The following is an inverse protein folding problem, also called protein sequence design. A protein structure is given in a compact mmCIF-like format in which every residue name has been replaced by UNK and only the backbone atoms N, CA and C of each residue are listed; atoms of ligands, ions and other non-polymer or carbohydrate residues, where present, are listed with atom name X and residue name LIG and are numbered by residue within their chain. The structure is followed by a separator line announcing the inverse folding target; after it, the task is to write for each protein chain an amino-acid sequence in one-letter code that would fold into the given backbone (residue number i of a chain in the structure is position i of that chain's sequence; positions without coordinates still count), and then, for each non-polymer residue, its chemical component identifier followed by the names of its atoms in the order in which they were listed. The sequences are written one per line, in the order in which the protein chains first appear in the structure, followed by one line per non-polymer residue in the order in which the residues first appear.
data_IF_932740215296
#
_entry.id   IF_932740215296
#
_cell.length_a   1.000
_cell.length_b   1.000
_cell.length_c   1.000
_cell.angle_alpha   90.00
_cell.angle_beta   90.00
_cell.angle_gamma   90.00
#
_symmetry.space_group_name_H-M   'P 1'
#
loop_
_entity.id
_entity.type
_entity.pdbx_description
1 polymer ?
#
# COMPACT_ATOMS: atom_id res chain seq x y z
N UNK A 1 4.99 -19.93 28.19
CA UNK A 1 5.26 -19.19 27.66
C UNK A 1 4.85 -18.65 26.16
N UNK A 2 3.87 -18.21 26.33
CA UNK A 2 3.25 -17.52 25.08
C UNK A 2 4.19 -16.31 24.36
N UNK A 3 4.74 -17.09 23.27
CA UNK A 3 5.30 -16.02 22.37
C UNK A 3 4.15 -15.16 22.01
N UNK A 4 4.39 -14.03 22.34
CA UNK A 4 3.52 -13.02 21.32
C UNK A 4 3.33 -12.93 20.11
N UNK A 5 2.67 -13.15 19.45
CA UNK A 5 2.74 -13.21 18.17
C UNK A 5 3.00 -11.50 17.81
N UNK A 6 3.73 -11.57 16.77
CA UNK A 6 4.25 -10.35 16.03
C UNK A 6 3.34 -9.76 15.88
N UNK A 7 3.36 -7.93 16.58
CA UNK A 7 2.42 -7.33 15.58
C UNK A 7 2.69 -6.79 14.09
N UNK A 8 1.68 -6.36 13.54
CA UNK A 8 1.82 -5.90 12.29
C UNK A 8 3.32 -5.39 11.69
N UNK A 9 4.07 -5.33 10.71
CA UNK A 9 4.99 -5.53 9.93
C UNK A 9 5.06 -4.08 9.77
N UNK A 10 5.29 -2.45 10.20
CA UNK A 10 5.31 -1.25 9.38
C UNK A 10 6.20 -0.99 8.15
N UNK A 11 6.38 -0.62 7.07
CA UNK A 11 6.59 -0.37 5.88
C UNK A 11 6.33 1.08 5.70
N UNK A 12 7.76 1.34 4.54
CA UNK A 12 7.33 3.05 4.02
C UNK A 12 7.26 2.48 2.17
N UNK A 13 5.92 3.52 1.87
CA UNK A 13 6.18 3.36 0.03
C UNK A 13 7.43 4.36 -0.30
N UNK A 14 7.83 3.46 -1.54
CA UNK A 14 8.15 4.18 -2.72
C UNK A 14 7.60 5.11 -3.91
N UNK A 15 6.14 4.66 -4.03
CA UNK A 15 5.15 5.42 -4.40
C UNK A 15 5.57 7.10 -4.43
N UNK A 16 5.60 7.76 -3.67
CA UNK A 16 5.39 8.99 -3.37
C UNK A 16 6.65 9.82 -3.63
N UNK A 17 7.37 8.64 -3.61
CA UNK A 17 8.99 8.97 -4.41
C UNK A 17 9.62 8.76 -5.93
N UNK A 18 8.19 8.39 -6.66
CA UNK A 18 8.41 7.33 -7.99
C UNK A 18 9.38 8.31 -8.86
N UNK A 19 9.63 9.34 -8.61
CA UNK A 19 10.53 10.23 -9.55
C UNK A 19 12.14 10.01 -9.19
N UNK A 20 12.24 9.58 -8.16
CA UNK A 20 13.90 9.89 -7.64
C UNK A 20 14.58 8.24 -7.53
N UNK A 21 15.62 8.07 -7.90
CA UNK A 21 16.15 6.91 -8.17
C UNK A 21 16.12 6.08 -7.05
N UNK A 22 15.60 4.60 -7.20
CA UNK A 22 14.80 3.46 -5.75
C UNK A 22 16.51 3.73 -5.00
N UNK A 23 17.81 3.38 -5.39
CA UNK A 23 18.25 2.86 -4.45
C UNK A 23 18.65 4.44 -3.53
N UNK A 24 18.52 5.55 -3.88
CA UNK A 24 18.51 6.59 -2.87
C UNK A 24 17.09 6.65 -1.85
N UNK A 25 16.16 6.26 -2.51
CA UNK A 25 14.53 6.29 -1.64
C UNK A 25 14.76 5.22 -0.52
N UNK A 26 15.64 3.95 -0.67
CA UNK A 26 15.19 2.76 0.02
C UNK A 26 16.43 3.25 0.84
N UNK A 27 17.85 4.00 1.21
CA UNK A 27 18.61 4.44 1.88
C UNK A 27 17.96 5.34 2.65
N UNK A 28 17.13 6.00 1.83
CA UNK A 28 16.33 7.32 3.06
C UNK A 28 15.30 6.58 4.02
N UNK A 29 14.59 5.72 3.48
CA UNK A 29 13.58 4.83 4.11
C UNK A 29 14.54 4.10 5.23
N UNK A 30 15.50 3.22 4.82
CA UNK A 30 16.24 3.02 5.87
C UNK A 30 16.89 3.81 7.18
N UNK A 31 17.23 5.05 6.44
CA UNK A 31 17.50 5.82 7.63
C UNK A 31 16.23 6.59 8.62
N UNK A 32 15.51 7.12 7.80
CA UNK A 32 14.02 7.51 8.60
C UNK A 32 13.64 5.51 9.80
N UNK A 33 14.20 4.71 10.07
CA UNK A 33 14.44 3.71 10.61
C UNK A 33 13.06 2.65 10.46
N UNK A 34 12.64 2.50 9.52
CA UNK A 34 12.41 1.46 8.73
C UNK A 34 12.88 0.31 8.54
N UNK A 35 12.70 -0.75 8.74
CA UNK A 35 12.96 -2.37 8.20
C UNK A 35 12.11 -3.17 7.43
N UNK A 36 11.44 -2.67 6.09
CA UNK A 36 11.12 -3.32 5.32
C UNK A 36 10.10 -1.77 4.19
N UNK A 37 10.47 -2.00 3.37
CA UNK A 37 9.55 -0.97 2.03
C UNK A 37 8.98 -1.66 1.59
N UNK A 38 7.55 -0.63 0.76
CA UNK A 38 7.14 -1.44 -0.48
C UNK A 38 7.38 -0.56 -1.62
N UNK A 39 7.74 -1.15 -2.31
CA UNK A 39 8.42 -1.05 -4.01
C UNK A 39 7.28 -0.67 -4.99
N UNK A 40 6.92 0.31 -5.44
CA UNK A 40 6.00 0.64 -6.51
C UNK A 40 6.91 0.66 -7.88
N UNK A 41 6.41 -0.57 -8.75
CA UNK A 41 6.68 -0.59 -10.27
C UNK A 41 6.17 0.43 -10.51
N UNK A 42 7.19 1.22 -11.52
CA UNK A 42 7.33 2.64 -11.95
C UNK A 42 7.70 2.78 -13.32
N UNK A 43 8.20 4.00 -13.49
CA UNK A 43 8.86 4.28 -15.77
C UNK A 43 10.47 4.18 -14.96
N UNK A 44 11.41 4.03 -13.94
CA UNK A 44 12.15 4.09 -13.40
C UNK A 44 12.68 2.08 -13.74
N UNK A 45 13.07 1.81 -14.58
CA UNK A 45 13.29 0.56 -14.68
C UNK A 45 13.92 -0.46 -13.37
N UNK A 46 15.13 0.03 -12.94
CA UNK A 46 15.38 -0.19 -11.52
C UNK A 46 14.11 -0.92 -10.57
N UNK A 47 12.45 -0.24 -10.94
CA UNK A 47 11.86 -0.77 -9.67
C UNK A 47 11.42 -2.18 -10.39
N UNK A 48 11.57 -2.63 -12.13
CA UNK A 48 10.77 -3.43 -12.20
C UNK A 48 11.94 -5.00 -12.48
N UNK A 49 13.19 -4.55 -12.22
CA UNK A 49 14.32 -5.78 -12.05
C UNK A 49 14.94 -6.16 -10.63
N UNK A 50 14.32 -7.17 -10.61
CA UNK A 50 14.23 -8.15 -9.28
C UNK A 50 15.62 -7.69 -8.43
N UNK A 51 16.48 -8.12 -9.16
CA UNK A 51 17.74 -8.05 -9.13
C UNK A 51 18.68 -6.91 -8.85
N UNK A 52 18.03 -6.33 -9.07
CA UNK A 52 18.34 -4.59 -8.54
C UNK A 52 17.66 -4.05 -7.42
N UNK A 53 16.25 -4.27 -7.15
CA UNK A 53 15.56 -4.11 -5.83
C UNK A 53 15.86 -4.94 -4.89
N UNK A 54 16.44 -6.26 -4.83
CA UNK A 54 17.03 -7.09 -4.21
C UNK A 54 18.25 -6.23 -3.87
N UNK A 55 19.43 -5.92 -4.51
CA UNK A 55 20.50 -5.33 -4.26
C UNK A 55 20.24 -3.91 -3.46
N UNK A 56 19.58 -2.92 -4.17
CA UNK A 56 19.30 -1.99 -2.92
C UNK A 56 18.81 -2.19 -1.72
N UNK A 57 17.60 -3.04 -1.89
CA UNK A 57 17.25 -2.98 -0.27
C UNK A 57 18.17 -4.57 0.48
N UNK A 58 18.98 -4.91 0.13
CA UNK A 58 19.98 -5.39 0.64
C UNK A 58 21.28 -4.71 1.49
N UNK A 59 21.62 -3.58 0.48
CA UNK A 59 22.47 -2.27 0.81
C UNK A 59 21.98 -1.85 2.14
N UNK A 60 20.93 -1.55 1.69
CA UNK A 60 19.87 -0.58 2.89
C UNK A 60 19.55 -1.24 3.75
N UNK A 61 19.73 -2.42 4.28
CA UNK A 61 19.00 -3.83 5.41
C UNK A 61 17.78 -3.61 5.40
N UNK A 62 17.04 -3.84 4.16
CA UNK A 62 15.56 -3.61 4.13
C UNK A 62 14.80 -4.76 3.49
N UNK A 63 14.10 -5.40 3.68
CA UNK A 63 13.06 -6.48 3.28
C UNK A 63 12.04 -5.93 2.52
N UNK A 64 11.52 -6.35 1.16
CA UNK A 64 10.80 -5.85 0.16
C UNK A 64 9.31 -7.04 0.39
N UNK A 65 8.26 -7.07 1.29
CA UNK A 65 7.33 -7.82 1.04
C UNK A 65 6.48 -7.66 0.75
N UNK A 66 5.77 -6.48 -0.19
CA UNK A 66 5.28 -5.78 -0.90
C UNK A 66 5.69 -5.00 -2.24
N UNK A 67 5.23 -5.54 -3.43
CA UNK A 67 5.49 -4.68 -4.38
C UNK A 67 3.90 -4.19 -4.98
N UNK A 68 4.11 -2.67 -5.49
CA UNK A 68 2.84 -2.22 -5.94
C UNK A 68 2.66 -2.39 -7.39
N UNK A 69 2.17 -2.83 -8.21
CA UNK A 69 1.92 -3.03 -9.42
C UNK A 69 1.42 -1.74 -10.45
N UNK A 70 1.76 -1.47 -11.37
CA UNK A 70 2.04 -0.37 -12.35
C UNK A 70 0.07 -0.19 -12.46
N UNK A 71 -0.67 0.32 -11.89
CA UNK A 71 -1.96 0.62 -12.25
C UNK A 71 -2.28 1.67 -12.06
N UNK A 72 -1.86 3.11 -11.37
CA UNK A 72 -2.01 4.38 -11.71
C UNK A 72 -2.25 4.47 -13.06
N UNK A 73 -2.81 5.64 -13.20
CA UNK A 73 -3.54 5.94 -14.50
C UNK A 73 -1.78 7.18 -15.13
N UNK A 74 -0.58 7.73 -14.37
CA UNK A 74 0.21 7.94 -15.15
C UNK A 74 1.65 6.69 -15.67
N UNK A 75 1.01 5.40 -15.05
CA UNK A 75 1.65 4.04 -15.13
C UNK A 75 1.09 3.25 -16.31
N UNK A 76 0.35 3.64 -16.46
CA UNK A 76 -0.36 2.58 -17.43
C UNK A 76 0.19 1.66 -18.67
N UNK A 77 1.16 2.43 -19.11
CA UNK A 77 2.12 1.76 -19.96
C UNK A 77 3.08 0.50 -19.79
N UNK A 78 3.62 1.12 -18.40
CA UNK A 78 4.61 0.46 -17.71
C UNK A 78 4.28 -1.21 -17.67
N UNK A 79 5.34 -1.88 -17.81
CA UNK A 79 4.99 -3.86 -18.24
C UNK A 79 3.61 -3.59 -19.64
N UNK A 80 3.37 -3.16 -20.18
CA UNK A 80 2.06 -2.87 -21.09
C UNK A 80 0.74 -2.15 -21.09
N UNK A 81 -0.02 -2.17 -21.89
CA UNK A 81 -1.20 -1.60 -21.36
C UNK A 81 -2.84 -2.31 -21.63
N UNK A 82 -2.25 -3.94 -21.83
CA UNK A 82 -3.02 -5.31 -21.47
C UNK A 82 -3.33 -5.47 -19.77
N UNK A 83 -4.10 -5.62 -19.28
CA UNK A 83 -4.26 -5.56 -17.86
C UNK A 83 -3.73 -6.74 -17.27
N UNK A 84 -4.32 -8.39 -18.17
CA UNK A 84 -3.92 -9.25 -17.76
C UNK A 84 -2.62 -9.79 -17.88
N UNK A 85 -1.94 -9.48 -18.87
CA UNK A 85 -0.72 -9.60 -19.49
C UNK A 85 0.15 -8.75 -17.78
N UNK A 86 0.02 -7.75 -17.68
CA UNK A 86 0.58 -6.61 -16.98
C UNK A 86 0.41 -7.54 -15.75
N UNK A 87 -0.36 -7.68 -15.26
CA UNK A 87 -0.91 -8.53 -14.15
C UNK A 87 0.33 -9.69 -13.54
N UNK A 88 0.19 -10.29 -14.31
CA UNK A 88 1.34 -12.00 -14.61
C UNK A 88 2.34 -11.23 -14.23
N UNK A 89 3.14 -10.17 -15.43
CA UNK A 89 4.70 -9.98 -14.97
C UNK A 89 4.70 -9.15 -14.20
N UNK A 90 3.84 -8.62 -13.11
CA UNK A 90 3.87 -8.08 -11.95
C UNK A 90 3.95 -8.80 -10.85
N UNK A 91 3.01 -10.15 -11.06
CA UNK A 91 3.38 -11.48 -10.07
C UNK A 91 4.28 -11.93 -10.23
N UNK A 92 5.45 -11.87 -11.36
CA UNK A 92 6.44 -12.87 -11.75
C UNK A 92 7.76 -11.85 -11.16
N UNK A 93 7.49 -10.91 -11.51
CA UNK A 93 8.79 -9.92 -10.57
C UNK A 93 8.66 -10.05 -9.05
N UNK A 94 7.19 -9.45 -8.45
CA UNK A 94 7.04 -9.83 -6.91
C UNK A 94 7.31 -10.98 -6.75
N UNK A 95 7.28 -12.09 -7.57
CA UNK A 95 7.82 -13.52 -7.02
C UNK A 95 9.38 -13.61 -6.63
N UNK A 96 9.95 -13.26 -8.19
CA UNK A 96 11.27 -12.39 -7.76
C UNK A 96 11.97 -12.54 -7.04
N UNK A 97 11.01 -10.94 -6.37
CA UNK A 97 11.94 -10.45 -5.58
C UNK A 97 11.57 -11.19 -3.69
N UNK A 98 10.62 -11.88 -3.91
CA UNK A 98 10.74 -12.19 -2.80
C UNK A 98 9.33 -12.02 -1.66
N UNK A 99 8.42 -10.97 -2.48
CA UNK A 99 7.26 -10.29 -2.17
C UNK A 99 6.27 -11.24 -1.66
N UNK A 100 5.92 -10.97 -0.69
CA UNK A 100 4.34 -12.43 -0.21
C UNK A 100 3.24 -11.37 -0.96
N UNK A 101 2.71 -10.23 -0.92
CA UNK A 101 1.72 -9.83 -1.46
C UNK A 101 2.38 -8.57 -3.05
N UNK A 102 1.21 -8.52 -4.30
CA UNK A 102 1.52 -8.20 -4.96
C UNK A 102 -0.14 -7.20 -5.05
N UNK A 103 0.36 -5.72 -4.97
CA UNK A 103 -0.59 -4.78 -4.70
C UNK A 103 -1.55 -4.62 -6.23
N UNK A 104 -3.03 -4.52 -6.61
CA UNK A 104 -3.38 -4.77 -7.56
C UNK A 104 -4.63 -3.41 -7.62
N UNK A 105 -4.83 -2.87 -8.50
CA UNK A 105 -6.01 -1.96 -8.42
C UNK A 105 -6.86 -2.62 -9.38
N UNK A 106 -8.45 -2.62 -9.58
CA UNK A 106 -9.49 -3.02 -10.35
C UNK A 106 -9.43 -2.38 -11.92
N UNK A 107 -9.45 -3.80 -12.65
CA UNK A 107 -9.36 -2.64 -13.85
C UNK A 107 -11.04 -2.09 -14.18
N UNK A 108 -10.90 -1.50 -15.68
CA UNK A 108 -12.09 -0.30 -15.61
C UNK A 108 -12.99 -1.41 -15.27
N UNK A 109 -14.62 -0.93 -15.31
CA UNK A 109 -15.60 -1.27 -15.63
C UNK A 109 -15.85 -2.08 -17.01
N UNK A 110 -15.32 -1.38 -17.74
CA UNK A 110 -15.71 -1.65 -19.35
C UNK A 110 -15.08 -2.56 -19.91
N UNK A 111 -13.52 -3.33 -18.96
CA UNK A 111 -12.59 -4.25 -19.65
C UNK A 111 -13.50 -5.13 -18.69
N UNK A 112 -14.59 -5.99 -20.00
CA UNK A 112 -14.83 -7.22 -19.57
C UNK A 112 -14.32 -8.85 -19.27
N UNK A 113 -13.28 -8.21 -20.13
CA UNK A 113 -12.29 -9.56 -20.14
C UNK A 113 -11.39 -9.68 -18.91
N UNK A 114 -10.52 -8.58 -18.83
CA UNK A 114 -9.85 -8.45 -17.39
C UNK A 114 -11.14 -8.50 -16.26
N UNK A 115 -11.67 -8.15 -16.18
CA UNK A 115 -12.97 -8.33 -14.96
C UNK A 115 -13.47 -9.88 -14.94
N UNK A 116 -13.91 -10.15 -15.99
CA UNK A 116 -13.96 -11.87 -16.42
C UNK A 116 -12.67 -12.88 -15.74
N UNK A 117 -11.50 -12.18 -16.16
CA UNK A 117 -10.20 -12.82 -15.71
C UNK A 117 -9.91 -12.84 -14.42
N UNK A 118 -10.37 -11.14 -13.38
CA UNK A 118 -10.42 -11.47 -12.09
C UNK A 118 -11.08 -11.74 -11.18
N UNK A 119 -11.98 -12.36 -11.88
CA UNK A 119 -13.12 -12.91 -10.85
C UNK A 119 -13.07 -14.58 -11.10
N UNK A 120 -12.37 -14.97 -11.91
CA UNK A 120 -12.19 -16.27 -12.32
C UNK A 120 -10.55 -17.42 -11.97
N UNK A 121 -9.74 -16.23 -12.33
CA UNK A 121 -8.48 -17.26 -12.40
C UNK A 121 -7.26 -16.71 -11.94
N UNK A 122 -7.48 -15.29 -11.42
CA UNK A 122 -6.54 -14.27 -11.03
C UNK A 122 -5.48 -14.66 -9.56
N UNK A 123 -6.61 -15.57 -8.70
CA UNK A 123 -6.09 -15.40 -7.39
C UNK A 123 -5.48 -17.25 -7.20
N UNK A 124 -6.00 -18.11 -8.40
CA UNK A 124 -5.29 -19.50 -8.92
C UNK A 124 -4.04 -18.96 -9.40
N UNK A 125 -3.76 -18.45 -10.63
CA UNK A 125 -2.82 -17.64 -10.70
C UNK A 125 -1.67 -17.07 -9.92
N UNK A 126 -2.28 -16.20 -9.15
CA UNK A 126 -1.19 -15.84 -8.10
C UNK A 126 -1.16 -17.27 -7.17
N UNK A 127 -1.74 -17.66 -6.70
CA UNK A 127 -1.22 -18.95 -6.05
C UNK A 127 -0.07 -19.77 -6.57
N UNK A 128 0.16 -20.06 -7.91
CA UNK A 128 0.97 -20.50 -8.63
C UNK A 128 2.51 -19.78 -8.17
N UNK A 129 2.38 -18.10 -8.39
CA UNK A 129 3.49 -17.81 -8.65
C UNK A 129 4.15 -17.60 -6.86
N UNK A 130 3.08 -17.88 -5.90
CA UNK A 130 3.69 -17.60 -4.71
C UNK A 130 3.14 -15.72 -3.42
N UNK A 131 3.26 -15.25 -4.67
CA UNK A 131 2.39 -13.80 -3.76
C UNK A 131 1.35 -13.95 -3.94
N UNK A 132 0.30 -13.18 -3.16
CA UNK A 132 -1.17 -13.05 -2.99
C UNK A 132 -1.35 -11.48 -4.04
N UNK A 133 -2.47 -11.93 -5.03
CA UNK A 133 -2.83 -11.19 -5.54
C UNK A 133 -4.00 -10.01 -4.82
N UNK A 134 -3.74 -8.90 -4.34
CA UNK A 134 -4.24 -7.74 -3.54
C UNK A 134 -5.26 -6.62 -3.95
N UNK A 135 -6.33 -7.22 -3.78
CA UNK A 135 -7.50 -5.72 -4.26
C UNK A 135 -7.28 -4.63 -3.54
N UNK A 136 -6.71 -3.72 -4.22
CA UNK A 136 -6.95 -2.17 -3.17
C UNK A 136 -8.58 -1.59 -3.26
N UNK A 137 -8.65 -1.36 -2.00
CA UNK A 137 -10.26 -0.10 -2.39
C UNK A 137 -9.69 1.37 -3.29
N UNK A 138 -10.45 1.56 -4.24
CA UNK A 138 -10.30 2.63 -4.95
C UNK A 138 -11.54 3.43 -4.71
N UNK A 139 -11.36 4.72 -5.12
CA UNK A 139 -12.14 5.93 -4.21
C UNK A 139 -12.65 6.26 -5.79
N UNK A 140 -14.23 7.09 -6.11
CA UNK A 140 -14.22 7.86 -7.14
C UNK A 140 -13.73 9.06 -7.27
N UNK A 141 -13.19 9.58 -8.59
CA UNK A 141 -12.55 10.66 -8.92
C UNK A 141 -13.31 11.85 -9.22
N UNK A 142 -13.45 12.77 -8.97
CA UNK A 142 -14.47 13.74 -9.38
C UNK A 142 -15.98 13.73 -8.71
N UNK A 143 -16.42 13.17 -8.20
CA UNK A 143 -17.96 12.58 -8.02
C UNK A 143 -18.76 12.21 -8.94
N UNK A 144 -18.06 11.46 -10.12
CA UNK A 144 -18.10 10.31 -10.89
C UNK A 144 -17.39 9.31 -10.69
N UNK A 145 -17.88 8.00 -10.93
CA UNK A 145 -17.85 6.48 -11.22
C UNK A 145 -16.83 6.36 -12.08
N UNK A 146 -15.89 6.98 -12.07
CA UNK A 146 -14.95 6.81 -13.35
C UNK A 146 -13.59 5.27 -12.84
N UNK A 147 -14.89 4.11 -12.48
CA UNK A 147 -15.16 3.13 -12.87
C UNK A 147 -13.63 2.25 -12.69
N UNK A 148 -13.07 2.37 -11.63
CA UNK A 148 -12.36 2.04 -11.07
C UNK A 148 -12.69 1.34 -9.26
N UNK A 149 -13.81 2.24 -8.89
CA UNK A 149 -14.13 2.46 -7.67
C UNK A 149 -14.38 1.06 -7.17
N UNK A 150 -13.85 0.41 -5.97
CA UNK A 150 -14.23 -0.67 -5.29
C UNK A 150 -15.04 -0.51 -3.65
N UNK A 151 -16.07 -0.26 -3.99
CA UNK A 151 -16.61 -0.51 -2.37
C UNK A 151 -15.89 -1.51 -1.68
N UNK A 152 -16.38 -1.71 -0.44
CA UNK A 152 -16.26 -2.65 0.43
C UNK A 152 -16.87 -4.30 0.11
N UNK A 153 -18.17 -3.78 -0.44
CA UNK A 153 -19.22 -4.34 -0.91
C UNK A 153 -18.70 -5.42 -2.33
N UNK A 154 -17.87 -4.78 -2.91
CA UNK A 154 -17.01 -4.82 -4.47
C UNK A 154 -15.73 -5.81 -3.96
N UNK A 155 -15.62 -5.71 -2.73
CA UNK A 155 -14.09 -6.27 -1.96
C UNK A 155 -14.29 -7.69 -1.50
N UNK A 156 -15.63 -8.07 -1.32
CA UNK A 156 -16.09 -9.26 -0.39
C UNK A 156 -15.64 -10.34 -1.59
N UNK A 157 -15.71 -10.09 -2.78
CA UNK A 157 -15.13 -11.71 -3.59
C UNK A 157 -14.05 -11.96 -3.31
N UNK A 158 -12.85 -10.77 -3.29
CA UNK A 158 -11.42 -11.51 -3.69
C UNK A 158 -11.17 -11.43 -1.75
N UNK A 159 -9.86 -12.93 -2.00
CA UNK A 159 -9.02 -13.30 -0.96
C UNK A 159 -8.51 -12.80 0.00
N UNK A 160 -7.69 -11.80 -1.21
CA UNK A 160 -6.13 -10.66 -0.08
C UNK A 160 -6.77 -9.32 -0.72
N UNK A 161 -6.68 -8.61 0.16
CA UNK A 161 -7.60 -7.07 0.58
C UNK A 161 -6.53 -5.97 0.73
N UNK A 162 -6.23 -5.12 0.44
CA UNK A 162 -5.68 -3.92 0.70
C UNK A 162 -6.57 -2.98 0.74
N UNK A 163 -6.18 -2.21 2.15
CA UNK A 163 -7.07 -1.12 2.92
C UNK A 163 -6.13 0.04 2.95
N UNK A 164 -7.01 0.90 2.39
CA UNK A 164 -6.09 1.88 1.84
C UNK A 164 -7.52 3.22 2.56
N UNK A 165 -6.77 3.61 3.79
CA UNK A 165 -7.58 4.51 4.67
C UNK A 165 -7.96 5.98 4.00
N UNK A 166 -7.48 6.58 3.20
CA UNK A 166 -7.01 7.75 2.52
C UNK A 166 -8.15 7.53 1.29
N UNK A 167 -8.17 6.66 0.70
CA UNK A 167 -9.31 6.16 -0.78
C UNK A 167 -10.65 6.09 0.37
N UNK A 168 -11.05 5.41 1.57
CA UNK A 168 -12.32 5.71 2.46
C UNK A 168 -12.51 6.55 2.81
N UNK A 169 -11.61 7.25 3.04
CA UNK A 169 -12.29 8.84 3.21
C UNK A 169 -12.51 9.87 2.06
N UNK A 170 -11.90 9.78 0.92
CA UNK A 170 -12.60 10.11 -0.66
C UNK A 170 -13.76 9.31 -0.67
N UNK A 171 -14.18 8.28 -0.80
CA UNK A 171 -15.56 7.48 -0.52
C UNK A 171 -16.46 7.56 0.44
N UNK A 172 -16.43 8.47 1.36
CA UNK A 172 -16.91 8.76 2.13
C UNK A 172 -17.24 7.52 3.26
N UNK A 173 -16.77 6.64 3.26
CA UNK A 173 -17.10 5.21 4.16
C UNK A 173 -15.93 5.65 5.43
N UNK A 174 -16.78 4.87 6.27
CA UNK A 174 -16.39 4.58 7.54
C UNK A 174 -15.21 3.77 7.60
N UNK A 175 -13.78 4.02 8.49
CA UNK A 175 -13.06 3.44 8.52
C UNK A 175 -12.90 2.19 9.12
N UNK A 176 -14.38 1.83 10.51
CA UNK A 176 -14.51 0.86 11.20
C UNK A 176 -15.40 0.18 10.53
N UNK A 177 -16.61 0.77 9.81
CA UNK A 177 -17.85 -0.01 9.40
C UNK A 177 -16.45 -0.79 8.19
N UNK A 178 -15.90 -0.18 7.46
CA UNK A 178 -15.01 -1.05 6.48
C UNK A 178 -13.91 -2.13 7.02
N UNK A 179 -13.55 -2.00 8.03
CA UNK A 179 -12.65 -2.77 8.96
C UNK A 179 -13.35 -4.03 9.51
N UNK A 180 -14.63 -3.97 10.06
CA UNK A 180 -16.04 -4.79 10.24
C UNK A 180 -16.20 -5.28 9.22
N UNK A 181 -16.69 -5.08 7.90
CA UNK A 181 -16.67 -6.12 7.24
C UNK A 181 -15.26 -6.66 5.91
N UNK A 182 -14.56 -5.81 6.43
CA UNK A 182 -13.42 -6.67 5.82
C UNK A 182 -12.04 -7.07 5.99
N UNK A 183 -11.62 -6.91 7.53
CA UNK A 183 -10.97 -7.26 8.18
C UNK A 183 -10.10 -9.02 8.22
N UNK A 184 -11.27 -9.92 7.79
CA UNK A 184 -10.93 -11.52 7.68
C UNK A 184 -10.02 -11.62 5.96
N UNK A 185 -9.92 -10.41 5.19
CA UNK A 185 -9.25 -10.48 4.07
C UNK A 185 -8.02 -9.92 4.02
N UNK A 186 -7.97 -8.76 4.79
CA UNK A 186 -7.04 -7.78 4.88
C UNK A 186 -5.74 -8.24 5.05
N UNK A 187 -4.55 -8.47 4.18
CA UNK A 187 -3.57 -8.79 4.14
C UNK A 187 -2.64 -7.46 4.46
N UNK A 188 -3.17 -6.09 3.94
CA UNK A 188 -2.11 -5.00 3.86
C UNK A 188 -2.96 -3.54 4.11
N UNK A 189 -2.28 -2.83 4.84
CA UNK A 189 -3.01 -1.40 4.96
C UNK A 189 -1.85 -0.48 4.18
N UNK A 190 -2.43 0.26 3.19
CA UNK A 190 -2.04 1.08 3.33
C UNK A 190 -2.73 2.70 4.07
N UNK A 191 -2.09 3.56 4.78
CA UNK A 191 -2.17 4.22 5.95
C UNK A 191 -1.97 5.72 5.22
N UNK A 192 -3.07 6.67 5.33
CA UNK A 192 -2.58 8.11 5.64
C UNK A 192 -3.16 8.71 5.45
N UNK A 193 -3.49 9.83 6.79
CA UNK A 193 -4.28 10.77 6.79
C UNK A 193 -5.21 11.27 5.43
N UNK A 194 -6.48 11.57 5.60
CA UNK A 194 -6.82 12.69 4.53
C UNK A 194 -7.59 13.95 5.01
N UNK A 195 -7.22 15.07 4.02
CA UNK A 195 -8.11 16.69 4.15
C UNK A 195 -9.40 16.54 4.70
N UNK A 196 -10.38 15.82 3.86
CA UNK A 196 -11.67 16.05 3.73
C UNK A 196 -12.02 16.96 2.61
N UNK A 197 -10.95 16.99 1.84
CA UNK A 197 -11.71 18.07 0.73
C UNK A 197 -11.84 17.32 -0.88
N UNK A 198 -12.42 16.38 -0.36
CA UNK A 198 -12.77 15.50 -1.63
C UNK A 198 -11.73 14.88 -2.69
N UNK A 199 -10.40 14.60 -1.86
CA UNK A 199 -9.22 14.69 -2.59
C UNK A 199 -8.28 13.45 -1.73
N UNK A 200 -7.59 12.44 -2.90
CA UNK A 200 -6.66 11.39 -2.10
C UNK A 200 -5.60 12.48 -1.32
N UNK A 201 -5.49 13.06 -0.40
CA UNK A 201 -4.74 13.70 0.06
C UNK A 201 -2.80 13.20 0.26
N UNK A 202 -3.22 11.47 1.20
CA UNK A 202 -2.14 11.08 1.57
C UNK A 202 -1.67 11.98 3.26
N UNK A 203 -2.67 12.72 3.94
CA UNK A 203 -1.70 13.45 4.39
C UNK A 203 -1.53 12.75 5.72
N UNK A 204 -0.03 13.35 6.16
CA UNK A 204 0.47 13.08 7.91
C UNK A 204 -0.68 12.28 8.75
N UNK A 205 -0.05 11.84 9.41
CA UNK A 205 -1.30 11.04 10.65
C UNK A 205 -1.78 12.15 11.70
N UNK A 206 -2.78 12.45 11.71
CA UNK A 206 -3.32 13.35 12.29
C UNK A 206 -3.24 14.77 11.99
N UNK A 207 -3.25 15.01 10.68
CA UNK A 207 -3.37 16.10 10.12
C UNK A 207 -4.72 16.16 9.60
N UNK A 208 -5.72 15.43 9.07
CA UNK A 208 -6.34 15.18 8.71
C UNK A 208 -7.55 15.06 9.72
N UNK A 209 -9.09 14.13 8.64
CA UNK A 209 -10.24 14.04 9.47
C UNK A 209 -10.32 12.23 9.73
N UNK A 210 -9.43 11.75 9.98
CA UNK A 210 -9.63 10.42 9.79
C UNK A 210 -9.16 10.38 11.44
N UNK A 211 -10.32 9.37 11.92
CA UNK A 211 -9.96 9.01 13.48
C UNK A 211 -8.62 7.30 13.22
N UNK A 212 -7.56 7.82 12.69
CA UNK A 212 -6.25 7.07 12.26
C UNK A 212 -5.52 6.65 14.00
N UNK A 213 -5.86 7.38 14.86
CA UNK A 213 -5.92 7.43 16.36
C UNK A 213 -6.39 5.83 16.67
N UNK A 214 -7.30 6.42 16.75
CA UNK A 214 -8.37 5.07 17.51
C UNK A 214 -8.07 3.54 16.51
N UNK A 215 -8.11 4.12 14.91
CA UNK A 215 -8.36 3.39 13.51
C UNK A 215 -6.97 2.55 14.11
N UNK A 216 -5.88 2.71 14.37
CA UNK A 216 -4.49 1.67 14.89
C UNK A 216 -4.62 1.39 15.77
N UNK A 217 -4.53 2.14 16.84
CA UNK A 217 -5.32 1.50 18.11
C UNK A 217 -5.77 0.18 18.29
N UNK A 218 -7.03 0.43 17.51
CA UNK A 218 -7.60 -0.72 17.27
C UNK A 218 -7.38 -1.55 16.28
N UNK A 219 -6.34 -1.82 15.52
CA UNK A 219 -5.58 -2.99 14.31
C UNK A 219 -5.07 -3.54 15.46
N UNK A 220 -3.99 -2.66 16.15
CA UNK A 220 -3.25 -3.64 17.19
C UNK A 220 -3.63 -4.23 17.68
N UNK A 221 -4.72 -4.18 18.63
CA UNK A 221 -5.55 -4.22 19.91
C UNK A 221 -6.19 -5.76 19.47
N UNK A 222 -6.36 -6.00 18.05
CA UNK A 222 -7.26 -7.07 16.98
C UNK A 222 -5.92 -8.31 17.27
N UNK A 223 -4.66 -7.94 17.34
CA UNK A 223 -3.78 -9.18 17.04
C UNK A 223 -3.51 -8.83 15.82
N UNK A 224 -4.19 -8.48 14.37
CA UNK A 224 -3.96 -8.33 13.14
C UNK A 224 -2.31 -8.46 13.05
N UNK A 225 -1.72 -9.20 12.12
CA UNK A 225 -0.48 -9.44 11.87
C UNK A 225 0.13 -9.43 10.57
N UNK A 226 -0.34 -8.75 9.46
CA UNK A 226 -0.18 -8.06 7.96
C UNK A 226 0.59 -7.04 7.99
N UNK A 227 0.83 -6.16 7.14
CA UNK A 227 1.91 -5.42 6.67
C UNK A 227 1.50 -3.81 6.43
N UNK A 228 1.84 -2.78 7.34
CA UNK A 228 1.46 -1.28 7.16
C UNK A 228 2.36 -0.80 5.90
N UNK A 229 2.29 0.07 5.20
CA UNK A 229 2.68 1.20 4.74
C UNK A 229 2.04 1.92 4.95
N UNK A 230 3.06 3.20 5.27
CA UNK A 230 2.81 4.51 5.44
C UNK A 230 2.92 5.33 3.68
N UNK A 231 2.09 5.88 3.49
CA UNK A 231 1.74 6.45 1.85
C UNK A 231 1.33 7.30 2.08
N UNK A 232 2.30 8.50 2.30
CA UNK A 232 2.59 10.12 2.35
C UNK A 232 2.94 10.95 1.69
N UNK A 233 2.34 11.84 1.39
CA UNK A 233 2.40 12.66 0.61
C UNK A 233 4.17 13.27 1.12
N UNK A 234 4.88 13.34 0.30
CA UNK A 234 5.91 13.69 1.00
C UNK A 234 6.61 15.00 0.06
N UNK A 235 6.00 15.95 -0.48
CA UNK A 235 6.58 16.92 -1.57
C UNK A 235 7.34 17.90 -1.13
N UNK A 236 6.30 18.22 0.65
CA UNK A 236 6.97 19.10 1.36
C UNK A 236 8.43 19.22 2.10
N UNK A 237 8.85 17.74 1.87
CA UNK A 237 9.75 17.40 2.85
C UNK A 237 10.94 16.97 1.95
N UNK A 238 11.00 17.12 0.25
CA UNK A 238 11.82 16.79 -0.38
C UNK A 238 13.07 18.06 -0.87
N UNK A 239 12.79 18.61 -0.39
CA UNK A 239 14.01 19.87 -0.14
C UNK A 239 15.42 19.58 0.44
N UNK A 240 15.55 18.28 0.94
CA UNK A 240 16.87 17.83 1.54
C UNK A 240 16.23 16.47 2.03
N UNK A 241 17.41 16.06 1.79
CA UNK A 241 17.08 14.19 2.23
C UNK A 241 16.54 14.01 3.46
N UNK A 242 17.83 14.96 4.66
CA UNK A 242 17.42 15.19 5.77
C UNK A 242 15.75 15.16 6.12
N UNK A 243 15.23 16.38 5.68
CA UNK A 243 13.82 16.91 5.96
C UNK A 243 13.06 15.60 5.24
N UNK A 244 12.95 14.76 4.06
CA UNK A 244 12.49 13.61 4.32
C UNK A 244 12.73 12.49 5.08
N UNK A 245 13.53 11.94 5.84
CA UNK A 245 14.20 10.91 6.65
C UNK A 245 13.45 11.32 7.40
N UNK A 246 14.15 12.85 8.38
CA UNK A 246 13.17 13.14 9.52
C UNK A 246 11.66 12.99 9.79
N UNK A 247 10.97 13.39 8.29
CA UNK A 247 9.19 13.33 8.07
C UNK A 247 9.31 11.54 8.41
N UNK A 248 9.62 10.76 7.66
CA UNK A 248 9.12 9.89 7.61
C UNK A 248 9.45 8.98 8.99
N UNK A 249 10.82 9.59 9.86
CA UNK A 249 10.87 8.94 10.76
C UNK A 249 9.82 9.52 12.26
N UNK A 250 9.20 10.67 11.93
CA UNK A 250 8.07 11.27 12.83
C UNK A 250 7.28 10.51 12.73
N UNK A 251 6.75 10.43 11.14
CA UNK A 251 5.30 9.43 10.96
C UNK A 251 5.38 7.72 11.45
N UNK A 252 6.74 7.46 10.91
CA UNK A 252 6.97 5.89 11.73
C UNK A 252 6.58 5.74 13.14
N UNK A 253 7.22 6.77 14.20
CA UNK A 253 7.10 6.67 15.50
C UNK A 253 5.60 6.60 16.06
N UNK A 254 4.97 7.87 15.55
CA UNK A 254 3.36 7.82 15.84
C UNK A 254 2.58 6.55 14.99
N UNK A 255 2.94 6.27 14.33
CA UNK A 255 1.56 4.90 13.77
C UNK A 255 2.43 3.81 14.85
N UNK A 256 3.98 3.69 14.95
CA UNK A 256 4.10 2.71 16.27
C UNK A 256 3.89 2.72 17.69
N UNK A 257 3.52 4.01 17.88
CA UNK A 257 2.79 4.41 19.23
C UNK A 257 1.69 3.76 19.11
N UNK A 258 0.73 4.43 18.18
CA UNK A 258 -0.66 4.28 17.74
C UNK A 258 -1.05 2.59 18.06
N UNK A 259 -0.10 1.96 17.18
CA UNK A 259 -0.48 0.37 17.50
C UNK A 259 0.06 -0.20 18.54
N UNK A 260 0.29 0.36 19.52
CA UNK A 260 0.96 -0.16 20.41
C UNK A 260 -0.32 0.44 21.59
N UNK A 261 -1.51 1.28 21.11
CA UNK A 261 -2.16 1.71 22.21
C UNK A 261 -2.19 3.34 22.40
N UNK A 262 -1.37 3.93 22.56
CA UNK A 262 -0.96 5.09 22.83
C UNK A 262 -1.31 5.92 21.99
N UNK A 263 -3.19 6.58 22.57
CA UNK A 263 -3.64 7.94 21.49
C UNK A 263 -2.85 9.29 21.83
N UNK A 264 -1.74 8.97 22.85
CA UNK A 264 -1.25 10.76 22.63
C UNK A 264 -0.26 10.79 21.54
N UNK A 265 0.29 9.89 20.84
CA UNK A 265 1.42 10.27 20.00
C UNK A 265 0.73 11.08 19.01
N UNK A 266 -0.60 11.76 18.78
CA UNK A 266 -0.92 12.22 17.74
C UNK A 266 -1.23 13.65 18.58
N UNK A 267 -1.29 13.82 19.73
CA UNK A 267 -1.77 15.24 20.17
C UNK A 267 0.01 16.14 20.11
#
# INVERSE_FOLDING_TARGET
MTRSQPGPRLLAATGPLLLSPLGWVLDAIADAGFTGAEVLMAHNPETRDPDKVLGYAREAGLVVPVVHGPYMVLLRNVLGSNYIEKSRRSLEISAQVGARIMVAHAPFRWERRARGWLAAEADDEAAEHGPAFAMENLFPVGGRSFSCVVTPAELTPFTSVVFDTSHFAVAGVDLFEAWDALSDRVVHLHVSDNFGNGKDSHAPIGSGILPLDRFLAHVGACGWSGTITLELDCRAYLDTRESLVSFLARERVKAESLLAGDLEAVR
#
